data_IF_226207957644
#
_entry.id   IF_226207957644
#
_cell.length_a   1.000
_cell.length_b   1.000
_cell.length_c   1.000
_cell.angle_alpha   90.00
_cell.angle_beta   90.00
_cell.angle_gamma   90.00
#
_symmetry.space_group_name_H-M   'P 1'
#
loop_
_entity.id
_entity.type
_entity.pdbx_description
1 polymer ?
#
# COMPACT_ATOMS: atom_id res chain seq x y z
N UNK A 1 35.48 -17.39 -11.97
CA UNK A 1 34.57 -16.28 -10.81
C UNK A 1 33.94 -15.43 -11.44
N UNK A 2 32.97 -15.48 -11.75
CA UNK A 2 32.05 -14.08 -12.49
C UNK A 2 31.08 -13.41 -11.67
N UNK A 3 31.27 -12.74 -11.10
CA UNK A 3 30.33 -11.73 -10.07
C UNK A 3 29.88 -10.27 -10.73
N UNK A 4 29.29 -10.82 -11.68
CA UNK A 4 27.98 -9.26 -11.76
C UNK A 4 26.66 -9.72 -11.80
N UNK A 5 25.74 -9.89 -10.83
CA UNK A 5 24.82 -9.78 -9.77
C UNK A 5 24.37 -8.30 -9.71
N UNK A 6 24.04 -7.44 -11.04
CA UNK A 6 23.31 -6.72 -11.19
C UNK A 6 21.93 -6.55 -10.73
N UNK A 7 21.26 -7.05 -9.82
CA UNK A 7 20.23 -7.39 -8.78
C UNK A 7 19.71 -6.37 -7.99
N UNK A 8 19.90 -4.73 -9.01
CA UNK A 8 19.83 -3.86 -8.15
C UNK A 8 18.23 -4.22 -7.55
N UNK A 9 17.82 -4.07 -6.36
CA UNK A 9 16.79 -4.17 -5.55
C UNK A 9 15.65 -3.13 -5.88
N UNK A 10 14.46 -3.45 -6.80
CA UNK A 10 13.49 -3.06 -7.32
C UNK A 10 13.02 -2.31 -6.44
N UNK A 11 12.66 -1.05 -6.84
CA UNK A 11 12.51 0.28 -5.62
C UNK A 11 10.44 -0.20 -5.29
N UNK A 12 10.19 -0.67 -4.71
CA UNK A 12 8.74 -0.29 -4.31
C UNK A 12 8.47 1.31 -3.53
N UNK A 13 7.65 2.18 -4.43
CA UNK A 13 7.74 3.36 -3.99
C UNK A 13 6.41 3.53 -3.25
N UNK A 14 6.16 4.34 -2.67
CA UNK A 14 4.22 5.16 -1.86
C UNK A 14 3.57 5.15 -3.22
N UNK A 15 2.53 4.27 -2.83
CA UNK A 15 1.03 4.90 -3.72
C UNK A 15 0.54 6.04 -3.08
N UNK A 16 1.06 6.96 -2.06
CA UNK A 16 0.59 7.78 -1.78
C UNK A 16 1.60 8.73 -1.05
N UNK A 17 2.45 10.06 -1.64
CA UNK A 17 3.11 10.90 -1.14
C UNK A 17 2.44 12.04 -0.39
N UNK A 18 3.28 12.70 0.12
CA UNK A 18 2.90 14.14 1.06
C UNK A 18 2.42 15.09 0.48
N UNK A 19 2.96 14.94 -0.93
CA UNK A 19 2.01 16.43 -1.62
C UNK A 19 1.09 15.78 -2.45
N UNK A 20 0.00 14.10 -2.66
CA UNK A 20 -1.15 14.35 -3.05
C UNK A 20 -2.12 14.89 -3.34
N UNK A 21 -2.79 15.65 -3.79
CA UNK A 21 -4.07 16.28 -4.04
C UNK A 21 -5.46 15.35 -4.07
N UNK A 22 -6.29 15.91 -3.37
CA UNK A 22 -7.65 15.08 -3.65
C UNK A 22 -7.78 14.60 -4.89
N UNK A 23 -8.59 13.64 -5.07
CA UNK A 23 -8.68 13.05 -6.49
C UNK A 23 -7.88 12.55 -6.68
N UNK A 24 -6.35 12.64 -6.52
CA UNK A 24 -5.68 11.44 -6.68
C UNK A 24 -5.75 9.98 -6.25
N UNK A 25 -5.92 8.75 -7.14
CA UNK A 25 -6.49 7.26 -7.36
C UNK A 25 -5.30 6.18 -7.61
N UNK A 26 -4.95 5.36 -6.20
CA UNK A 26 -4.29 3.91 -7.01
C UNK A 26 -5.21 2.97 -6.99
N UNK A 27 -5.28 2.10 -8.32
CA UNK A 27 -5.95 0.66 -8.69
C UNK A 27 -4.46 -0.03 -8.92
N UNK A 28 -4.78 -1.34 -7.96
CA UNK A 28 -3.73 -2.54 -8.04
C UNK A 28 -4.04 -4.16 -7.95
N UNK A 29 -3.53 -4.94 -8.06
CA UNK A 29 -4.03 -6.29 -6.95
C UNK A 29 -3.20 -6.53 -6.38
N UNK A 30 -3.40 -6.74 -5.44
CA UNK A 30 -2.77 -7.32 -3.53
C UNK A 30 -1.92 -7.94 -4.34
N UNK A 31 -0.17 -8.08 -3.76
CA UNK A 31 0.88 -9.15 -4.21
C UNK A 31 1.22 -9.34 -2.44
N UNK A 32 1.60 -8.23 -1.55
CA UNK A 32 1.89 -9.12 -0.58
C UNK A 32 1.33 -8.00 0.83
N UNK A 33 1.66 -8.63 1.90
CA UNK A 33 0.75 -8.11 3.33
C UNK A 33 1.99 -8.36 4.36
N UNK A 34 2.43 -7.51 5.11
CA UNK A 34 3.34 -7.04 6.06
C UNK A 34 2.97 -6.52 7.51
N UNK A 35 2.95 -6.89 8.62
CA UNK A 35 2.85 -5.94 9.60
C UNK A 35 4.28 -5.32 10.59
N UNK A 36 4.23 -3.80 9.70
CA UNK A 36 5.65 -3.59 10.24
C UNK A 36 5.23 -2.39 11.39
N UNK A 37 6.18 -2.01 12.09
CA UNK A 37 6.35 -0.86 13.09
C UNK A 37 6.08 0.55 12.20
N UNK A 38 5.17 1.25 12.60
CA UNK A 38 5.25 2.31 11.59
C UNK A 38 6.13 3.04 12.00
N UNK A 39 6.41 3.89 11.29
CA UNK A 39 7.95 5.18 11.64
C UNK A 39 7.10 6.27 11.96
N UNK A 40 8.20 7.00 13.13
CA UNK A 40 7.63 8.40 13.00
C UNK A 40 8.35 9.21 12.44
N UNK A 41 7.34 10.08 11.79
CA UNK A 41 7.59 10.85 10.50
C UNK A 41 8.79 12.28 11.01
N UNK A 42 9.20 12.36 12.22
CA UNK A 42 10.13 13.29 12.62
C UNK A 42 11.24 12.86 12.87
N UNK A 43 11.38 11.56 13.73
CA UNK A 43 12.92 11.02 13.24
C UNK A 43 13.10 10.04 13.01
N UNK A 44 12.21 9.33 11.96
CA UNK A 44 12.54 8.41 11.06
C UNK A 44 12.59 6.70 11.61
N UNK A 45 12.35 6.75 13.28
CA UNK A 45 12.52 5.18 14.08
C UNK A 45 11.01 4.55 14.33
N UNK A 46 11.29 3.70 14.69
CA UNK A 46 9.66 2.81 15.00
C UNK A 46 9.38 3.81 16.06
N UNK A 47 7.62 4.08 16.01
CA UNK A 47 6.90 4.82 16.56
C UNK A 47 6.29 3.90 17.80
N UNK A 48 6.77 4.56 19.47
CA UNK A 48 6.06 3.93 20.51
C UNK A 48 5.16 4.48 21.06
N UNK A 49 4.36 3.51 21.39
CA UNK A 49 2.85 4.36 22.42
C UNK A 49 2.72 3.44 23.68
N UNK A 50 3.16 3.97 24.78
CA UNK A 50 3.34 2.70 26.29
C UNK A 50 4.48 1.90 26.04
N UNK A 51 5.60 1.98 25.37
CA UNK A 51 6.60 1.20 25.61
C UNK A 51 6.49 -0.03 24.00
N UNK A 52 5.23 0.30 23.36
CA UNK A 52 5.04 -0.95 22.53
C UNK A 52 5.16 0.16 21.27
N UNK A 53 5.81 -0.65 19.91
CA UNK A 53 5.56 -0.36 18.94
C UNK A 53 4.20 -0.20 18.22
N UNK A 54 3.82 0.74 17.41
CA UNK A 54 2.56 1.05 17.23
C UNK A 54 2.55 0.50 15.79
N UNK A 55 1.98 -0.47 15.10
CA UNK A 55 2.17 -1.42 14.12
C UNK A 55 0.79 -0.85 13.10
N UNK A 56 1.23 -0.67 11.50
CA UNK A 56 0.97 -0.89 10.54
C UNK A 56 0.77 -1.84 9.90
N UNK A 57 -0.68 -2.09 8.51
CA UNK A 57 -0.08 -2.92 7.64
C UNK A 57 0.28 -1.70 6.38
N UNK A 58 1.24 -2.95 5.77
CA UNK A 58 2.24 -2.96 4.43
C UNK A 58 1.43 -3.57 3.59
N UNK A 59 1.02 -2.87 2.37
CA UNK A 59 0.47 -3.76 1.29
C UNK A 59 1.01 -3.36 0.32
N UNK A 60 1.52 -3.97 -0.26
CA UNK A 60 1.96 -3.87 -2.15
C UNK A 60 1.09 -3.99 -2.81
N UNK A 61 0.75 -3.20 -3.96
CA UNK A 61 -0.03 -3.33 -4.79
C UNK A 61 0.70 -3.33 -5.97
N UNK A 62 0.78 -4.13 -7.41
CA UNK A 62 1.07 -4.48 -8.53
C UNK A 62 0.04 -3.11 -8.94
N UNK A 63 0.54 -2.16 -9.74
CA UNK A 63 0.14 -1.18 -10.71
C UNK A 63 0.59 -1.11 -11.84
N UNK A 64 -0.09 -0.91 -13.03
CA UNK A 64 0.44 -0.71 -14.23
C UNK A 64 0.96 0.29 -14.50
N UNK A 65 1.81 1.03 -13.73
CA UNK A 65 2.33 2.33 -13.57
C UNK A 65 4.05 2.08 -13.19
N UNK A 66 4.20 2.26 -14.48
CA UNK A 66 6.02 2.39 -14.49
C UNK A 66 6.56 3.57 -14.64
N UNK A 67 7.03 4.26 -13.61
CA UNK A 67 7.42 5.99 -13.96
C UNK A 67 9.01 5.76 -14.46
N UNK A 68 9.93 4.76 -14.15
CA UNK A 68 11.48 4.98 -15.03
C UNK A 68 11.33 3.41 -14.67
N UNK A 69 12.62 3.32 -15.77
CA UNK A 69 13.85 1.52 -15.29
C UNK A 69 13.57 0.83 -13.86
N UNK A 70 13.90 1.77 -13.07
CA UNK A 70 13.85 0.94 -11.79
C UNK A 70 12.79 0.63 -10.68
N UNK A 71 11.12 1.28 -11.68
CA UNK A 71 10.18 1.04 -11.18
C UNK A 71 9.31 0.35 -11.63
N UNK A 72 9.29 -1.14 -10.78
CA UNK A 72 8.21 -1.94 -11.04
C UNK A 72 7.17 -2.07 -11.45
N UNK A 73 6.79 -1.01 -11.16
CA UNK A 73 5.29 -0.10 -11.29
C UNK A 73 4.24 -0.97 -10.03
N UNK A 74 5.32 -1.80 -8.73
CA UNK A 74 4.27 -1.94 -8.25
C UNK A 74 4.62 -0.70 -6.69
N UNK A 75 3.60 -0.86 -5.99
CA UNK A 75 3.15 0.43 -4.66
C UNK A 75 2.54 0.06 -3.31
N UNK A 76 3.20 0.53 -2.96
CA UNK A 76 3.07 0.57 -1.30
C UNK A 76 1.95 1.14 -0.29
N UNK A 77 1.25 1.13 0.16
CA UNK A 77 0.49 1.38 0.72
C UNK A 77 0.22 0.98 2.22
N UNK A 78 0.48 2.07 3.05
CA UNK A 78 0.90 1.99 4.48
C UNK A 78 -0.88 2.41 5.15
N UNK A 79 -1.03 0.91 5.01
CA UNK A 79 -2.24 0.68 5.68
C UNK A 79 -2.63 1.00 7.02
N UNK A 80 -2.81 2.18 7.45
CA UNK A 80 -3.28 2.89 8.94
C UNK A 80 -4.94 3.43 8.86
N UNK A 81 -5.51 3.68 10.65
CA UNK A 81 -6.47 4.87 10.16
C UNK A 81 -7.07 5.08 9.47
N UNK A 82 -7.61 5.99 8.63
CA UNK A 82 -8.51 6.20 8.21
C UNK A 82 -8.63 5.61 6.84
N UNK A 83 -7.22 5.19 5.78
CA UNK A 83 -7.28 4.31 4.71
C UNK A 83 -7.84 2.60 5.71
N UNK A 84 -6.97 1.95 6.45
CA UNK A 84 -8.02 1.08 7.32
C UNK A 84 -8.86 0.82 7.55
N UNK A 85 -9.83 1.68 7.65
CA UNK A 85 -11.09 2.15 7.37
C UNK A 85 -12.18 1.78 6.27
N UNK A 86 -11.35 2.56 5.43
CA UNK A 86 -11.81 2.48 4.09
C UNK A 86 -11.98 1.23 3.27
N UNK A 87 -10.33 0.58 3.68
CA UNK A 87 -10.37 -0.69 2.58
C UNK A 87 -11.48 -1.84 3.49
N UNK A 88 -10.86 -1.81 4.85
CA UNK A 88 -12.28 -3.12 5.89
C UNK A 88 -13.70 -2.60 4.90
N UNK A 89 -14.31 -1.39 5.09
CA UNK A 89 -15.16 -0.93 4.80
C UNK A 89 -15.73 -1.93 3.40
N UNK A 90 -14.68 -1.84 2.09
CA UNK A 90 -14.15 -2.02 0.88
C UNK A 90 -14.57 -3.71 0.98
N UNK A 91 -13.69 -4.17 1.54
CA UNK A 91 -13.45 -5.91 2.26
C UNK A 91 -14.91 -6.50 2.56
N UNK A 92 -15.69 -5.64 3.61
CA UNK A 92 -16.76 -6.03 3.89
C UNK A 92 -17.90 -5.52 2.81
N UNK A 93 -18.11 -4.82 2.27
CA UNK A 93 -19.05 -4.62 1.09
C UNK A 93 -19.28 -5.70 -0.13
N UNK A 94 -18.19 -6.13 -0.32
CA UNK A 94 -17.96 -7.26 -1.14
C UNK A 94 -18.57 -8.73 -1.36
N UNK A 95 -18.74 -8.92 0.39
CA UNK A 95 -19.11 -9.86 0.98
C UNK A 95 -17.99 -10.54 1.69
N UNK A 96 -16.53 -9.91 1.81
CA UNK A 96 -15.55 -11.20 1.91
C UNK A 96 -15.29 -10.63 3.89
N UNK A 97 -14.28 -10.80 4.22
CA UNK A 97 -13.80 -10.84 5.89
C UNK A 97 -12.28 -10.43 6.08
N UNK A 98 -11.50 -10.27 4.83
CA UNK A 98 -10.44 -10.07 4.73
C UNK A 98 -9.54 -9.55 3.70
N UNK A 99 -8.33 -9.30 3.53
CA UNK A 99 -7.40 -8.65 2.53
C UNK A 99 -7.41 -9.82 1.78
N UNK A 100 -7.17 -10.54 0.32
CA UNK A 100 -6.56 -11.56 -0.23
C UNK A 100 -5.58 -10.98 -1.30
N UNK A 101 -4.65 -11.64 -1.09
CA UNK A 101 -3.83 -11.84 -2.39
C UNK A 101 -4.61 -11.87 -3.88
N UNK A 102 -4.35 -11.10 -4.88
CA UNK A 102 -4.86 -11.38 -6.18
C UNK A 102 -6.01 -10.90 -6.47
N UNK A 103 -6.85 -9.80 -4.84
CA UNK A 103 -7.78 -8.73 -4.66
C UNK A 103 -7.19 -7.74 -5.34
N UNK A 104 -8.21 -7.35 -6.67
CA UNK A 104 -8.19 -5.70 -7.10
C UNK A 104 -8.34 -4.94 -5.89
N UNK A 105 -7.87 -3.82 -5.79
CA UNK A 105 -8.14 -2.45 -4.99
C UNK A 105 -7.90 -1.21 -5.56
N UNK A 106 -8.48 -0.59 -5.47
CA UNK A 106 -8.78 1.00 -5.94
C UNK A 106 -8.97 2.18 -4.55
N UNK A 107 -8.07 2.44 -4.34
CA UNK A 107 -7.88 3.63 -3.38
C UNK A 107 -8.14 4.92 -3.79
N UNK A 108 -8.88 6.15 -3.34
CA UNK A 108 -8.96 7.41 -3.88
C UNK A 108 -8.44 8.16 -2.43
N UNK A 109 -7.46 9.03 -2.55
CA UNK A 109 -7.58 10.28 -1.37
C UNK A 109 -8.78 11.14 -1.93
N UNK A 110 -9.54 11.15 -1.27
CA UNK A 110 -10.69 12.73 -1.02
C UNK A 110 -10.56 13.75 -0.51
N UNK A 111 -9.97 14.05 0.47
CA UNK A 111 -9.75 14.90 0.77
C UNK A 111 -8.93 15.16 2.57
N UNK A 112 -9.31 16.24 3.66
CA UNK A 112 -8.59 15.88 4.74
C UNK A 112 -9.68 16.09 5.56
N UNK A 113 -9.34 15.57 6.84
CA UNK A 113 -10.47 15.39 8.21
C UNK A 113 -9.93 16.87 8.50
N UNK A 114 -10.68 17.01 9.78
CA UNK A 114 -10.00 17.96 10.94
C UNK A 114 -8.87 17.71 11.47
N UNK A 115 -7.61 18.31 11.92
CA UNK A 115 -6.81 18.16 12.21
C UNK A 115 -7.15 18.08 13.95
N UNK A 116 -6.50 17.12 14.41
CA UNK A 116 -6.76 17.21 15.97
C UNK A 116 -6.23 18.43 16.70
N UNK A 117 -5.04 19.16 16.45
CA UNK A 117 -4.40 21.11 16.70
C UNK A 117 -3.62 21.27 15.57
N UNK A 118 -3.56 22.74 16.16
CA UNK A 118 -2.94 23.24 14.96
C UNK A 118 -1.66 23.00 14.79
N UNK A 119 -0.67 22.21 15.50
CA UNK A 119 0.61 21.20 15.02
C UNK A 119 0.50 20.13 14.36
N UNK A 120 -0.52 19.51 14.04
CA UNK A 120 -1.06 18.36 13.10
C UNK A 120 -1.19 18.55 12.44
N UNK A 121 -1.03 18.03 11.16
CA UNK A 121 -1.20 17.93 9.65
C UNK A 121 -2.68 17.20 9.88
N UNK A 122 -3.43 17.62 9.16
CA UNK A 122 -5.13 17.06 8.74
C UNK A 122 -4.96 15.70 8.03
N UNK A 123 -5.83 14.85 8.91
CA UNK A 123 -5.43 13.52 8.47
C UNK A 123 -6.03 12.83 6.92
N UNK A 124 -5.54 12.82 6.05
CA UNK A 124 -6.00 11.92 4.86
C UNK A 124 -7.31 11.16 4.98
N UNK A 125 -8.55 11.56 4.17
CA UNK A 125 -9.46 10.53 3.96
C UNK A 125 -9.62 9.53 2.69
N UNK A 126 -10.30 8.82 3.32
CA UNK A 126 -10.11 7.94 1.89
C UNK A 126 -11.72 7.30 1.40
N UNK A 127 -11.80 6.63 0.32
CA UNK A 127 -12.51 5.86 -0.18
C UNK A 127 -11.88 4.93 -1.24
N UNK A 128 -12.41 3.52 -0.82
CA UNK A 128 -11.93 2.14 -1.73
C UNK A 128 -12.90 1.60 -1.99
N UNK A 129 -12.60 0.78 -3.32
CA UNK A 129 -13.13 -0.51 -3.86
C UNK A 129 -12.44 -1.46 -3.72
N UNK A 130 -12.90 -2.76 -3.81
CA UNK A 130 -12.21 -4.01 -3.36
C UNK A 130 -12.88 -4.76 -4.01
N UNK A 131 -12.41 -5.73 -4.93
CA UNK A 131 -13.04 -7.08 -5.90
C UNK A 131 -12.17 -8.33 -5.08
N UNK A 132 -12.65 -9.39 -4.83
CA UNK A 132 -12.25 -10.26 -4.77
C UNK A 132 -11.55 -11.10 -5.46
N UNK A 133 -10.13 -11.58 -5.42
CA UNK A 133 -9.32 -12.50 -6.60
C UNK A 133 -10.42 -13.31 -7.11
N UNK A 134 -9.41 -13.76 -7.95
CA UNK A 134 -10.00 -14.54 -9.29
C UNK A 134 -8.93 -14.85 -9.75
N UNK A 135 -9.12 -16.29 -10.64
CA UNK A 135 -8.08 -17.16 -11.21
C UNK A 135 -7.09 -16.06 -12.29
N UNK A 136 -7.89 -15.32 -13.30
CA UNK A 136 -6.51 -14.70 -13.91
C UNK A 136 -5.75 -13.52 -13.15
N UNK A 137 -6.40 -13.04 -12.39
CA UNK A 137 -5.85 -12.09 -11.07
C UNK A 137 -4.83 -12.47 -10.29
N UNK A 138 -4.79 -13.65 -9.81
CA UNK A 138 -4.04 -15.02 -8.81
C UNK A 138 -3.24 -15.22 -10.18
N UNK A 139 -3.15 -15.85 -11.33
CA UNK A 139 -2.41 -16.11 -12.46
C UNK A 139 -1.47 -14.48 -12.59
N UNK A 140 -1.94 -13.78 -12.38
CA UNK A 140 -1.06 -12.16 -12.83
C UNK A 140 0.15 -12.00 -11.47
N UNK A 141 -0.49 -12.36 -10.45
CA UNK A 141 0.42 -12.20 -9.17
C UNK A 141 1.50 -12.82 -9.30
N UNK A 142 0.97 -14.29 -9.47
CA UNK A 142 1.46 -15.57 -9.63
C UNK A 142 2.89 -15.14 -10.25
N UNK A 143 2.85 -14.14 -11.77
CA UNK A 143 3.45 -14.31 -12.66
C UNK A 143 4.55 -13.30 -12.44
N UNK A 144 4.05 -12.13 -11.87
CA UNK A 144 4.98 -11.15 -11.13
C UNK A 144 5.59 -11.23 -10.27
N UNK A 145 5.32 -12.48 -9.31
CA UNK A 145 6.43 -13.10 -8.08
C UNK A 145 7.43 -13.99 -8.95
N UNK A 146 6.94 -14.59 -9.89
CA UNK A 146 7.63 -16.30 -10.16
C UNK A 146 8.50 -15.49 -11.68
N UNK A 147 8.51 -14.22 -11.53
CA UNK A 147 9.61 -13.43 -12.56
C UNK A 147 10.90 -12.71 -11.75
N UNK A 148 10.26 -12.29 -10.40
CA UNK A 148 11.41 -11.92 -9.57
C UNK A 148 12.78 -13.03 -9.21
N UNK A 149 12.08 -14.27 -9.44
CA UNK A 149 12.84 -15.39 -8.77
C UNK A 149 14.09 -16.41 -10.00
N UNK A 150 13.92 -15.89 -11.15
CA UNK A 150 14.72 -16.12 -12.40
C UNK A 150 15.87 -15.42 -12.81
#
# INVERSE_FOLDING_TARGET
>A
MSWIMSDEPKVIRSAFGKNDKPGATVTGLVISQELTAQKDPKTGKPKMRGGQEVLQLEVVILTGQQTDPDDDGARKLFVRGNLQKAIKQAILAAGDDDLRNGARISVQYTGTGQAFSADYAPPKLYRATYEPPNDDSLAEVAAYLGADDE
#
